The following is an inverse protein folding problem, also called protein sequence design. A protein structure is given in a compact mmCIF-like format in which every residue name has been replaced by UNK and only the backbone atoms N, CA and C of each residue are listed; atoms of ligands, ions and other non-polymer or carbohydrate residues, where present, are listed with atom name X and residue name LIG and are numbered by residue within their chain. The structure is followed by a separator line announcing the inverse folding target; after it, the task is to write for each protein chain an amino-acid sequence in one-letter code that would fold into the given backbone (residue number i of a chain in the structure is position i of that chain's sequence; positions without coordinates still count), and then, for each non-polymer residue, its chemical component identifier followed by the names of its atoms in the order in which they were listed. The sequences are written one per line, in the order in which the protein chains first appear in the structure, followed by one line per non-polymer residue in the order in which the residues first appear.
data_IF_914811127256
#
_entry.id   IF_914811127256
#
_cell.length_a   1.000
_cell.length_b   1.000
_cell.length_c   1.000
_cell.angle_alpha   90.00
_cell.angle_beta   90.00
_cell.angle_gamma   90.00
#
_symmetry.space_group_name_H-M   'P 1'
#
loop_
_entity.id
_entity.type
_entity.pdbx_description
1 polymer ?
#
# COMPACT_ATOMS: atom_id res chain seq x y z
N UNK A 1 27.81 -4.57 -5.66
CA UNK A 1 28.50 -4.07 -4.39
C UNK A 1 29.47 -3.04 -4.70
N UNK A 2 30.11 -3.33 -5.81
CA UNK A 2 31.33 -1.84 -5.85
C UNK A 2 30.34 -0.33 -6.08
N UNK A 3 28.49 -0.73 -6.46
CA UNK A 3 27.87 0.40 -6.97
C UNK A 3 27.30 0.73 -5.60
N UNK A 4 27.43 0.04 -4.47
CA UNK A 4 26.52 0.35 -3.19
C UNK A 4 28.10 0.77 -2.23
N UNK A 5 28.68 0.63 -2.22
CA UNK A 5 30.44 1.39 -1.60
C UNK A 5 30.55 2.71 -1.93
N UNK A 6 30.37 2.91 -3.14
CA UNK A 6 30.35 4.02 -3.75
C UNK A 6 29.39 5.29 -3.79
N UNK A 7 27.72 4.79 -3.31
CA UNK A 7 26.76 5.35 -3.07
C UNK A 7 27.68 5.91 -1.65
N UNK A 8 27.39 5.24 -0.53
CA UNK A 8 27.96 5.34 1.18
C UNK A 8 29.13 6.28 1.09
N UNK A 9 29.77 6.22 0.35
CA UNK A 9 31.29 7.43 0.49
C UNK A 9 30.82 8.64 0.25
N UNK A 10 29.28 8.78 -0.56
CA UNK A 10 29.20 9.86 -1.11
C UNK A 10 27.99 10.81 -0.18
N UNK A 11 27.35 9.70 0.55
CA UNK A 11 26.78 10.36 2.08
C UNK A 11 27.46 10.53 3.48
N UNK A 12 29.01 10.05 3.68
CA UNK A 12 29.50 10.61 5.12
C UNK A 12 30.92 10.64 4.72
N UNK A 13 30.93 12.10 5.22
CA UNK A 13 31.98 13.02 5.78
C UNK A 13 31.62 14.15 5.77
N UNK A 14 31.49 14.39 6.79
CA UNK A 14 31.18 15.94 7.48
C UNK A 14 31.81 15.68 8.43
N UNK A 15 33.05 15.88 9.22
CA UNK A 15 33.41 15.73 10.40
C UNK A 15 35.37 16.36 10.33
N UNK A 16 35.02 17.28 10.66
CA UNK A 16 36.58 18.31 10.86
C UNK A 16 37.97 18.25 10.80
N UNK A 17 38.47 19.03 10.40
CA UNK A 17 40.03 19.09 10.85
C UNK A 17 41.04 19.87 9.48
N UNK A 18 40.67 21.99 9.85
CA UNK A 18 41.84 22.35 9.39
C UNK A 18 43.31 21.72 8.86
N UNK A 19 43.63 22.63 7.57
CA UNK A 19 45.06 23.10 7.59
C UNK A 19 45.31 23.35 6.41
N UNK A 20 45.77 24.35 5.15
CA UNK A 20 47.15 24.59 5.08
C UNK A 20 47.60 24.63 3.55
N UNK A 21 47.62 25.65 2.34
CA UNK A 21 48.59 25.94 2.02
C UNK A 21 48.11 25.49 0.03
N UNK A 22 47.99 26.65 0.10
CA UNK A 22 48.57 27.65 -1.86
C UNK A 22 48.72 26.33 -2.79
N UNK A 23 48.32 26.51 -3.84
CA UNK A 23 48.89 27.43 -5.22
C UNK A 23 47.92 27.52 -6.32
N UNK A 24 47.56 28.38 -6.92
CA UNK A 24 47.56 28.75 -8.31
C UNK A 24 46.46 28.19 -9.62
N UNK A 25 45.48 28.27 -9.82
CA UNK A 25 45.27 27.86 -10.78
C UNK A 25 43.83 28.57 -11.34
N UNK A 26 44.13 29.63 -11.75
CA UNK A 26 42.51 30.19 -12.82
C UNK A 26 41.71 29.09 -13.37
N UNK A 27 40.55 29.01 -13.00
CA UNK A 27 39.88 28.86 -14.16
C UNK A 27 38.27 29.71 -13.92
N UNK A 28 37.10 29.50 -14.36
CA UNK A 28 36.43 30.35 -15.16
C UNK A 28 35.32 31.01 -14.20
N UNK A 29 35.09 31.93 -14.58
CA UNK A 29 33.81 32.73 -13.21
C UNK A 29 32.23 32.22 -14.62
N UNK A 30 31.86 30.75 -13.27
CA UNK A 30 30.70 30.27 -13.55
C UNK A 30 29.56 30.92 -12.20
N UNK A 31 28.81 31.41 -13.02
CA UNK A 31 27.15 32.49 -12.18
C UNK A 31 27.08 31.47 -10.97
N UNK A 32 27.36 32.94 -9.86
CA UNK A 32 26.75 32.69 -8.33
C UNK A 32 25.81 32.48 -8.03
N UNK A 33 25.84 30.97 -7.57
CA UNK A 33 24.39 30.23 -6.93
C UNK A 33 24.84 30.30 -5.33
N UNK A 34 24.54 31.22 -4.71
CA UNK A 34 24.15 30.88 -3.52
C UNK A 34 23.05 30.12 -2.81
N UNK A 35 24.22 29.31 -1.56
CA UNK A 35 23.40 28.18 -1.19
C UNK A 35 21.85 27.73 -0.84
N UNK A 36 21.93 26.45 -2.14
CA UNK A 36 20.37 26.17 -2.14
C UNK A 36 19.79 26.23 -0.88
N UNK A 37 18.58 26.98 -0.86
CA UNK A 37 17.73 26.28 0.56
C UNK A 37 17.43 25.22 0.65
N UNK A 38 17.30 24.49 2.08
CA UNK A 38 17.96 22.90 2.76
C UNK A 38 16.56 22.18 1.65
N UNK A 39 15.07 23.14 1.75
CA UNK A 39 13.79 22.52 0.52
C UNK A 39 14.12 21.71 -0.56
N UNK A 40 15.26 22.52 -0.86
CA UNK A 40 15.21 21.95 -2.75
C UNK A 40 16.71 21.72 -2.75
N UNK A 41 17.11 21.49 -2.04
CA UNK A 41 18.56 20.41 -1.86
C UNK A 41 18.04 19.03 -1.72
N UNK A 42 18.20 18.10 -3.14
CA UNK A 42 17.72 16.68 -2.88
C UNK A 42 18.94 15.65 -1.61
N UNK A 43 20.11 16.08 -1.17
CA UNK A 43 20.28 15.55 -0.29
C UNK A 43 20.25 15.83 0.90
N UNK A 44 19.50 17.21 0.99
CA UNK A 44 19.09 17.71 2.49
C UNK A 44 17.67 16.49 2.70
N UNK A 45 18.02 16.31 4.13
CA UNK A 45 17.04 15.66 5.25
C UNK A 45 15.55 16.49 4.92
N UNK A 46 15.47 17.46 4.87
CA UNK A 46 14.01 18.35 5.05
C UNK A 46 13.66 18.11 3.38
N UNK A 47 14.48 18.04 2.14
CA UNK A 47 13.62 17.97 1.08
C UNK A 47 13.32 15.78 0.97
N UNK A 48 13.94 15.20 1.58
CA UNK A 48 13.43 14.43 1.98
C UNK A 48 12.32 13.62 2.77
N UNK A 49 11.80 14.20 3.57
CA UNK A 49 11.00 14.56 4.47
C UNK A 49 9.91 15.18 3.63
N UNK A 50 9.59 15.94 2.60
CA UNK A 50 9.08 16.77 1.47
C UNK A 50 8.73 15.63 1.15
N UNK A 51 9.53 15.19 0.11
CA UNK A 51 9.10 13.88 -0.76
C UNK A 51 8.04 12.83 0.04
N UNK A 52 8.81 12.42 1.55
CA UNK A 52 7.97 11.49 2.05
C UNK A 52 6.40 11.87 2.47
N UNK A 53 5.98 13.53 2.45
CA UNK A 53 4.82 13.62 2.63
C UNK A 53 4.10 13.51 1.75
N UNK A 54 4.61 13.54 0.43
CA UNK A 54 3.49 13.99 -0.65
C UNK A 54 3.59 11.96 -1.70
N UNK A 55 4.38 11.57 -1.00
CA UNK A 55 4.05 10.58 -0.97
C UNK A 55 3.61 9.00 -0.32
N UNK A 56 3.35 9.62 1.34
CA UNK A 56 2.36 9.11 1.87
C UNK A 56 1.24 9.51 1.66
N UNK A 57 0.72 10.80 1.07
CA UNK A 57 -0.59 11.32 0.52
C UNK A 57 -0.98 10.96 -0.73
N UNK A 58 0.04 10.47 -1.43
CA UNK A 58 -0.36 9.23 -2.91
C UNK A 58 -1.55 8.64 -3.00
N UNK A 59 -1.38 7.53 -1.80
CA UNK A 59 -2.51 6.54 -2.10
C UNK A 59 -3.45 6.83 -1.21
N UNK A 60 -3.35 8.42 -0.43
CA UNK A 60 -4.75 8.88 0.63
C UNK A 60 -5.79 8.68 -0.17
N UNK A 61 -6.17 9.64 -0.88
CA UNK A 61 -7.82 9.47 -2.05
C UNK A 61 -8.03 8.60 -2.62
N UNK A 62 -7.15 7.23 -2.80
CA UNK A 62 -7.67 6.16 -3.65
C UNK A 62 -7.94 4.95 -2.28
N UNK A 63 -7.77 5.24 -0.84
CA UNK A 63 -8.10 4.59 0.21
C UNK A 63 -9.14 5.31 0.92
N UNK A 64 -9.31 6.32 0.73
CA UNK A 64 -10.42 7.20 1.20
C UNK A 64 -12.04 6.72 0.20
N UNK A 65 -11.46 6.76 -0.91
CA UNK A 65 -12.60 6.44 -2.04
C UNK A 65 -13.15 4.96 -1.89
N UNK A 66 -12.23 3.89 -1.63
CA UNK A 66 -12.36 2.40 -2.00
C UNK A 66 -13.63 2.44 -1.17
N UNK A 67 -13.38 2.81 0.37
CA UNK A 67 -14.33 2.34 1.46
C UNK A 67 -15.92 3.44 1.54
N UNK A 68 -16.06 4.04 0.45
CA UNK A 68 -16.64 4.53 0.54
C UNK A 68 -18.07 4.01 0.55
N UNK A 69 -18.47 2.75 -0.70
CA UNK A 69 -19.45 2.12 -0.67
C UNK A 69 -19.67 1.08 0.68
N UNK A 70 -18.82 0.66 1.89
CA UNK A 70 -18.79 0.78 3.17
C UNK A 70 -18.88 1.85 3.57
N UNK A 71 -18.73 2.41 3.74
CA UNK A 71 -19.14 4.09 4.78
C UNK A 71 -20.74 4.64 4.52
N UNK A 72 -21.44 4.44 3.44
CA UNK A 72 -22.69 4.65 3.02
C UNK A 72 -23.16 3.36 2.58
N UNK A 73 -23.05 2.12 2.95
CA UNK A 73 -23.88 0.87 2.70
C UNK A 73 -25.07 0.65 2.81
N UNK A 74 -26.00 1.40 3.78
CA UNK A 74 -27.29 1.86 4.02
C UNK A 74 -27.97 2.62 3.01
N UNK A 75 -27.68 3.53 2.62
CA UNK A 75 -27.59 4.79 1.52
C UNK A 75 -27.74 4.23 0.35
N UNK A 76 -26.66 3.22 0.21
CA UNK A 76 -26.15 2.91 -1.13
C UNK A 76 -27.57 1.69 -1.86
N UNK A 77 -27.74 0.84 -0.52
CA UNK A 77 -28.92 -0.12 -0.90
C UNK A 77 -30.26 0.58 -1.00
N UNK A 78 -30.66 1.63 0.42
CA UNK A 78 -31.91 1.87 0.11
C UNK A 78 -32.05 2.90 -1.22
N UNK A 79 -31.34 4.13 -1.41
CA UNK A 79 -31.35 5.28 -2.53
C UNK A 79 -31.46 4.60 -3.78
N UNK A 80 -30.58 3.54 -4.06
CA UNK A 80 -30.37 2.40 -5.19
C UNK A 80 -31.09 1.38 -5.46
N UNK A 81 -32.02 1.32 -4.77
CA UNK A 81 -33.00 -0.23 -4.50
C UNK A 81 -32.19 -1.72 -4.55
N UNK A 82 -31.21 -1.71 -4.15
CA UNK A 82 -30.08 -2.82 -4.36
C UNK A 82 -30.62 -3.56 -3.29
N UNK A 83 -29.99 -5.00 -3.81
CA UNK A 83 -29.89 -6.19 -2.32
C UNK A 83 -28.09 -6.23 -2.75
N UNK A 84 -28.11 -6.89 -0.87
CA UNK A 84 -26.60 -7.65 -1.08
C UNK A 84 -25.76 -7.96 -2.04
N UNK A 85 -26.38 -8.84 -2.40
CA UNK A 85 -25.46 -9.34 -3.59
C UNK A 85 -25.17 -8.12 -4.79
N UNK A 86 -25.95 -7.67 -5.29
CA UNK A 86 -25.54 -6.10 -6.31
C UNK A 86 -24.72 -5.48 -5.34
N UNK A 87 -25.00 -5.14 -4.03
CA UNK A 87 -23.53 -4.04 -3.71
C UNK A 87 -22.14 -4.93 -3.41
N UNK A 88 -22.50 -6.38 -3.30
CA UNK A 88 -21.19 -7.08 -3.20
C UNK A 88 -20.27 -7.10 -4.38
N UNK A 89 -21.23 -6.97 -6.23
CA UNK A 89 -20.51 -6.91 -7.09
C UNK A 89 -19.62 -5.35 -7.32
N UNK A 90 -20.00 -4.56 -6.05
CA UNK A 90 -18.77 -3.61 -6.50
C UNK A 90 -17.56 -3.46 -5.90
N UNK A 91 -17.49 -4.57 -5.33
CA UNK A 91 -16.23 -4.92 -4.65
C UNK A 91 -15.60 -6.00 -5.74
N UNK A 92 -16.26 -6.75 -6.14
CA UNK A 92 -15.94 -7.62 -7.45
C UNK A 92 -15.46 -7.25 -8.23
N UNK A 93 -16.00 -5.95 -8.76
CA UNK A 93 -15.40 -5.54 -10.13
C UNK A 93 -14.04 -4.86 -9.29
N UNK A 94 -14.21 -4.13 -8.46
CA UNK A 94 -12.85 -3.69 -8.50
C UNK A 94 -11.47 -4.50 -8.08
N UNK A 95 -12.13 -6.00 -7.30
CA UNK A 95 -10.90 -7.03 -7.14
C UNK A 95 -10.75 -7.87 -8.27
N UNK A 96 -11.34 -8.33 -8.66
CA UNK A 96 -11.39 -9.33 -9.79
C UNK A 96 -10.51 -9.04 -10.60
N UNK A 97 -10.06 -7.90 -12.02
CA UNK A 97 -9.78 -7.34 -12.81
C UNK A 97 -8.40 -7.80 -12.61
N UNK A 98 -7.91 -7.06 -11.03
CA UNK A 98 -6.57 -6.56 -10.35
C UNK A 98 -5.77 -7.95 -10.20
N UNK A 99 -6.48 -9.20 -10.10
CA UNK A 99 -5.95 -10.74 -10.00
C UNK A 99 -4.76 -10.23 -10.88
N UNK A 100 -4.96 -10.20 -12.73
CA UNK A 100 -4.06 -10.06 -13.84
C UNK A 100 -3.44 -8.60 -14.10
N UNK A 101 -4.52 -7.58 -13.90
CA UNK A 101 -3.98 -6.60 -14.27
C UNK A 101 -3.21 -5.52 -13.69
N UNK A 102 -2.65 -5.86 -12.09
CA UNK A 102 -1.84 -5.19 -11.21
C UNK A 102 -0.44 -6.23 -11.61
N UNK A 103 0.05 -7.12 -12.14
CA UNK A 103 0.79 -7.65 -12.80
C UNK A 103 1.37 -6.77 -13.91
N UNK A 104 0.22 -6.43 -14.78
CA UNK A 104 0.73 -6.07 -16.31
C UNK A 104 0.58 -4.58 -15.82
N UNK A 105 0.22 -4.00 -14.99
CA UNK A 105 0.41 -2.67 -14.33
C UNK A 105 1.80 -2.30 -13.57
N UNK A 106 1.99 -2.87 -12.84
CA UNK A 106 3.68 -2.89 -12.98
C UNK A 106 4.60 -3.33 -13.72
N UNK A 107 4.36 -4.24 -14.39
CA UNK A 107 5.51 -4.23 -15.81
C UNK A 107 5.41 -3.32 -17.00
N UNK A 108 4.17 -2.61 -16.88
CA UNK A 108 4.35 -1.34 -17.73
C UNK A 108 5.31 -0.32 -17.25
N UNK A 109 4.61 -0.01 -16.09
CA UNK A 109 5.46 1.09 -14.65
C UNK A 109 7.23 0.40 -15.35
N UNK A 110 7.66 -0.63 -15.22
CA UNK A 110 9.33 -0.72 -15.24
C UNK A 110 9.42 -0.30 -16.73
N UNK A 111 8.77 -0.63 -17.53
CA UNK A 111 9.44 -1.09 -18.99
C UNK A 111 8.74 0.10 -19.62
N UNK A 112 7.69 0.69 -19.77
CA UNK A 112 6.81 1.63 -20.77
C UNK A 112 6.63 3.00 -19.95
N UNK A 113 5.95 3.22 -18.97
CA UNK A 113 5.86 4.36 -18.36
C UNK A 113 6.61 4.73 -17.57
N UNK A 114 7.43 4.38 -16.77
CA UNK A 114 8.75 4.82 -15.64
C UNK A 114 7.65 5.08 -14.70
N UNK A 115 8.31 5.12 -13.67
CA UNK A 115 8.10 5.59 -12.21
C UNK A 115 6.97 6.89 -12.39
N UNK A 116 7.43 7.70 -12.75
CA UNK A 116 6.76 9.18 -12.67
C UNK A 116 5.97 9.30 -13.54
N UNK A 117 5.61 8.89 -14.37
CA UNK A 117 4.45 8.89 -15.62
C UNK A 117 3.61 8.00 -15.46
N UNK A 118 4.02 6.56 -14.89
CA UNK A 118 2.99 5.84 -14.08
C UNK A 118 2.05 5.87 -13.07
N UNK A 119 2.78 6.75 -12.12
CA UNK A 119 2.36 7.39 -11.02
C UNK A 119 1.10 8.37 -10.96
N UNK A 120 1.46 9.39 -12.54
CA UNK A 120 0.58 10.30 -12.68
C UNK A 120 -0.93 9.13 -13.24
N UNK A 121 -0.33 8.78 -14.28
CA UNK A 121 -1.41 7.72 -14.96
C UNK A 121 -2.20 6.78 -13.99
N UNK A 122 -1.60 6.39 -13.16
CA UNK A 122 -3.11 5.76 -12.01
C UNK A 122 -3.60 6.47 -11.26
N UNK A 123 -3.15 7.62 -10.73
CA UNK A 123 -3.45 8.50 -9.84
C UNK A 123 -4.62 9.02 -10.82
N UNK A 124 -4.57 9.16 -11.89
CA UNK A 124 -5.56 9.90 -13.31
C UNK A 124 -6.97 8.37 -13.44
N UNK A 125 -6.36 7.75 -13.18
CA UNK A 125 -7.89 6.52 -13.13
C UNK A 125 -8.37 6.31 -12.24
N UNK A 126 -7.32 6.18 -11.04
CA UNK A 126 -8.11 6.74 -9.56
C UNK A 126 -9.47 7.58 -9.16
N UNK A 127 -8.92 8.56 -10.16
CA UNK A 127 -9.92 9.94 -10.15
C UNK A 127 -11.24 9.82 -11.25
N UNK A 128 -11.00 9.08 -12.26
CA UNK A 128 -11.70 8.97 -13.38
C UNK A 128 -12.64 7.91 -12.60
N UNK A 129 -12.18 6.96 -12.03
CA UNK A 129 -13.22 5.57 -11.53
C UNK A 129 -14.16 6.48 -11.13
N UNK A 130 -13.59 7.11 -9.96
CA UNK A 130 -14.09 7.83 -8.69
C UNK A 130 -15.09 8.61 -9.18
N UNK A 131 -14.81 9.06 -10.30
CA UNK A 131 -16.04 10.20 -10.68
C UNK A 131 -16.88 9.77 -12.14
N UNK A 132 -16.47 8.47 -12.18
CA UNK A 132 -17.58 7.92 -13.04
C UNK A 132 -18.43 6.75 -11.91
N UNK A 133 -17.51 6.38 -10.88
CA UNK A 133 -18.63 5.73 -9.90
C UNK A 133 -19.79 6.69 -9.56
N UNK A 134 -19.26 8.33 -8.74
CA UNK A 134 -20.18 8.84 -8.50
C UNK A 134 -21.23 9.47 -9.96
N UNK A 135 -20.81 9.65 -11.09
CA UNK A 135 -22.03 10.02 -11.77
C UNK A 135 -23.20 8.69 -11.80
N UNK A 136 -23.40 7.67 -11.93
CA UNK A 136 -23.29 6.22 -12.24
C UNK A 136 -24.17 6.04 -11.51
N UNK A 137 -24.29 6.62 -9.45
CA UNK A 137 -24.80 7.17 -8.58
C UNK A 137 -25.93 8.46 -8.75
N UNK A 138 -25.63 9.23 -9.48
CA UNK A 138 -26.21 10.71 -10.06
C UNK A 138 -27.62 9.95 -10.69
N UNK A 139 -27.00 9.44 -11.68
CA UNK A 139 -28.06 9.22 -12.62
C UNK A 139 -28.67 7.62 -12.46
N UNK A 140 -28.47 7.00 -11.14
CA UNK A 140 -29.03 5.89 -11.01
C UNK A 140 -29.31 5.28 -12.21
N UNK A 141 -27.62 4.48 -12.40
CA UNK A 141 -27.08 3.90 -13.24
C UNK A 141 -26.25 3.27 -12.67
N UNK A 142 -26.79 1.25 -12.04
CA UNK A 142 -25.85 0.39 -11.71
C UNK A 142 -24.60 0.12 -12.42
N UNK A 143 -24.55 -0.07 -13.64
CA UNK A 143 -23.50 -0.31 -14.41
C UNK A 143 -22.24 0.45 -14.49
N UNK A 144 -22.83 1.93 -14.61
CA UNK A 144 -22.04 2.72 -14.68
C UNK A 144 -21.14 2.74 -13.30
N UNK A 145 -21.99 2.69 -12.67
CA UNK A 145 -20.86 1.94 -10.61
C UNK A 145 -19.81 1.33 -10.84
N UNK A 146 -20.79 0.08 -11.68
CA UNK A 146 -19.56 -1.33 -11.66
C UNK A 146 -17.89 -0.70 -12.30
N UNK A 147 -18.59 0.13 -13.38
CA UNK A 147 -17.67 0.47 -14.82
C UNK A 147 -16.48 1.34 -14.02
N UNK A 148 -17.22 2.37 -13.29
CA UNK A 148 -16.34 3.78 -12.36
C UNK A 148 -15.67 2.30 -11.33
N UNK A 149 -15.81 1.37 -10.47
CA UNK A 149 -14.74 0.81 -9.71
C UNK A 149 -14.26 -0.22 -10.70
N UNK A 150 -14.72 -0.79 -11.51
CA UNK A 150 -13.41 -1.25 -12.65
C UNK A 150 -12.16 -0.75 -12.56
N UNK A 151 -12.51 0.96 -13.21
CA UNK A 151 -11.53 1.81 -13.50
C UNK A 151 -10.66 2.41 -12.34
N UNK A 152 -11.36 2.67 -11.01
CA UNK A 152 -10.70 2.68 -10.01
C UNK A 152 -9.86 1.88 -9.31
N UNK A 153 -10.62 0.78 -9.36
CA UNK A 153 -9.70 -0.85 -9.10
C UNK A 153 -7.72 -0.67 -9.96
N UNK A 154 -7.88 -0.75 -11.15
CA UNK A 154 -7.16 -0.84 -12.12
C UNK A 154 -5.99 0.65 -11.75
N UNK A 155 -6.58 1.79 -11.49
CA UNK A 155 -6.08 2.63 -10.95
C UNK A 155 -5.30 2.62 -9.67
N UNK A 156 -6.23 2.31 -8.46
CA UNK A 156 -5.86 1.98 -7.20
C UNK A 156 -4.56 0.71 -6.74
N UNK A 157 -4.62 0.08 -7.18
CA UNK A 157 -3.83 -1.54 -7.21
C UNK A 157 -2.05 -1.08 -7.54
N UNK A 158 -2.57 -0.32 -9.33
CA UNK A 158 -1.25 -0.44 -9.88
C UNK A 158 -0.72 0.93 -8.81
N UNK A 159 -1.50 1.65 -8.44
CA UNK A 159 -0.84 2.89 -7.76
C UNK A 159 0.06 2.77 -6.77
N UNK A 160 -0.57 1.92 -6.00
CA UNK A 160 -0.33 1.00 -4.46
C UNK A 160 1.30 0.45 -5.00
N UNK A 161 1.39 -0.34 -6.29
CA UNK A 161 2.82 -0.37 -7.16
C UNK A 161 3.55 0.63 -6.94
N UNK A 162 3.35 1.15 -7.92
CA UNK A 162 4.24 2.61 -8.05
C UNK A 162 4.94 3.09 -6.61
N UNK A 163 3.62 3.15 -5.95
CA UNK A 163 3.88 4.22 -4.43
C UNK A 163 5.19 3.25 -3.71
N UNK A 164 5.40 2.15 -3.67
CA UNK A 164 6.14 0.98 -3.13
C UNK A 164 7.70 1.07 -4.01
N UNK A 165 7.59 1.03 -4.99
CA UNK A 165 8.93 1.34 -5.72
C UNK A 165 9.40 3.33 -6.33
N UNK A 166 7.75 3.94 -5.69
CA UNK A 166 9.07 5.15 -4.95
C UNK A 166 9.49 4.89 -4.09
N UNK A 167 8.81 4.53 -2.81
CA UNK A 167 9.41 4.19 -1.19
C UNK A 167 11.00 3.58 -1.67
N UNK A 168 11.26 2.69 -2.34
CA UNK A 168 12.66 1.82 -2.69
C UNK A 168 13.37 2.69 -3.26
N UNK A 169 13.68 3.66 -4.68
CA UNK A 169 13.87 4.45 -4.89
C UNK A 169 14.49 5.37 -4.38
N UNK A 170 13.99 5.94 -3.39
CA UNK A 170 14.00 7.26 -2.81
C UNK A 170 14.80 7.21 -1.08
N UNK A 171 14.57 5.49 -0.57
CA UNK A 171 14.65 5.55 1.05
C UNK A 171 15.41 3.85 1.47
N UNK A 172 15.77 3.46 0.18
CA UNK A 172 16.50 1.85 0.02
C UNK A 172 17.64 1.87 1.00
N UNK A 173 17.96 1.55 2.16
CA UNK A 173 18.79 1.50 2.77
C UNK A 173 18.72 1.44 4.26
N UNK A 174 18.39 2.62 4.92
CA UNK A 174 18.39 2.88 6.06
C UNK A 174 16.69 3.40 6.73
N UNK A 175 15.92 3.93 6.36
CA UNK A 175 14.19 3.74 6.65
C UNK A 175 13.26 3.53 6.04
N UNK A 176 13.46 2.42 5.07
CA UNK A 176 12.91 1.90 4.50
C UNK A 176 11.25 0.95 5.39
N UNK A 177 11.41 0.28 5.89
CA UNK A 177 10.01 0.27 6.75
C UNK A 177 9.45 0.72 7.56
N UNK A 178 10.43 2.15 8.12
CA UNK A 178 9.23 3.34 8.76
C UNK A 178 8.74 3.83 7.33
N UNK A 179 9.27 4.14 6.05
CA UNK A 179 8.12 4.66 5.65
C UNK A 179 7.00 3.64 4.73
N UNK A 180 7.81 2.67 4.51
CA UNK A 180 6.51 1.50 4.58
C UNK A 180 5.23 1.36 5.73
N UNK A 181 5.77 1.83 6.73
CA UNK A 181 4.98 1.67 8.07
C UNK A 181 4.31 2.93 8.03
N UNK A 182 4.60 4.42 7.47
CA UNK A 182 3.97 5.59 7.15
C UNK A 182 2.92 5.62 6.51
N UNK A 183 3.51 5.00 4.84
CA UNK A 183 2.61 4.78 3.75
C UNK A 183 1.39 4.30 4.67
N UNK A 184 1.45 2.96 5.24
CA UNK A 184 -0.05 2.07 5.74
C UNK A 184 -0.53 2.72 6.53
N UNK A 185 -0.05 3.87 7.51
CA UNK A 185 -0.52 4.37 8.36
C UNK A 185 -1.41 5.66 7.94
N UNK A 186 -0.94 6.29 6.65
CA UNK A 186 -1.85 7.21 6.03
C UNK A 186 -3.31 6.84 5.12
N UNK A 187 -2.94 5.34 4.85
CA UNK A 187 -3.56 4.80 4.08
C UNK A 187 -5.30 4.45 4.99
N UNK A 188 -4.67 3.85 5.85
CA UNK A 188 -5.15 3.48 7.53
C UNK A 188 -6.50 5.01 7.61
N UNK A 189 -5.60 5.73 7.76
CA UNK A 189 -5.77 7.39 8.23
C UNK A 189 -6.85 7.89 7.00
N UNK A 190 -6.74 7.24 5.74
CA UNK A 190 -7.85 7.75 4.42
C UNK A 190 -9.22 7.01 5.14
N UNK A 191 -9.03 5.77 4.72
CA UNK A 191 -10.21 4.49 5.72
C UNK A 191 -10.95 5.12 6.55
N UNK A 192 -10.31 5.57 7.74
CA UNK A 192 -10.82 5.74 8.99
C UNK A 192 -11.73 7.05 8.96
N UNK A 193 -11.14 7.79 8.41
CA UNK A 193 -11.88 9.48 8.18
C UNK A 193 -13.08 9.46 7.14
N UNK A 194 -12.72 8.57 6.23
CA UNK A 194 -13.92 8.13 5.15
C UNK A 194 -15.05 7.45 6.05
N UNK A 195 -15.24 6.54 6.96
CA UNK A 195 -15.81 6.00 7.76
C UNK A 195 -16.88 6.98 8.47
N UNK A 196 -16.23 7.92 9.47
CA UNK A 196 -16.57 8.84 10.36
C UNK A 196 -16.83 10.39 9.70
N UNK A 197 -16.69 10.39 8.09
CA UNK A 197 -16.89 11.54 7.57
C UNK A 197 -18.17 11.42 6.60
N UNK A 198 -18.50 10.08 5.85
CA UNK A 198 -18.95 10.51 4.99
C UNK A 198 -20.65 10.20 4.88
N UNK A 199 -21.22 9.33 5.67
CA UNK A 199 -22.40 9.82 6.28
C UNK A 199 -22.65 11.23 7.13
N UNK A 200 -22.03 11.62 7.98
CA UNK A 200 -22.37 13.23 7.85
C UNK A 200 -22.77 13.97 6.59
N UNK A 201 -21.76 13.98 5.87
CA UNK A 201 -21.69 14.67 4.36
C UNK A 201 -22.70 14.04 3.66
N UNK A 202 -23.53 12.78 3.48
CA UNK A 202 -24.59 13.03 2.70
C UNK A 202 -25.77 13.25 3.80
N UNK A 203 -26.11 13.51 4.62
CA UNK A 203 -26.71 13.97 5.65
C UNK A 203 -26.93 15.36 5.64
N UNK A 204 -25.91 16.32 5.28
CA UNK A 204 -25.59 17.51 5.31
C UNK A 204 -26.16 17.79 3.90
N UNK A 205 -25.69 16.95 2.87
CA UNK A 205 -26.46 17.25 1.56
C UNK A 205 -27.67 17.20 1.01
N UNK A 206 -28.60 16.12 2.23
CA UNK A 206 -29.27 15.73 2.13
C UNK A 206 -30.55 16.83 2.76
N UNK A 207 -30.13 17.27 3.84
CA UNK A 207 -30.46 18.77 4.02
C UNK A 207 -30.69 19.91 2.97
N UNK A 208 -29.78 20.12 2.22
CA UNK A 208 -29.77 20.77 1.21
C UNK A 208 -30.77 20.57 0.32
N UNK A 209 -31.08 19.20 -0.28
CA UNK A 209 -31.50 18.88 -1.30
C UNK A 209 -33.24 18.43 -0.94
N UNK A 210 -33.05 18.88 0.27
CA UNK A 210 -34.18 18.41 1.01
C UNK A 210 -35.12 17.11 0.98
N UNK A 211 -34.57 16.49 0.37
CA UNK A 211 -34.76 14.38 -0.03
C UNK A 211 -33.70 13.80 -0.04
N UNK A 212 -33.37 12.33 1.05
CA UNK A 212 -32.38 11.39 0.77
C UNK A 212 -33.09 11.02 -0.79
N UNK A 213 -32.18 10.19 -1.33
CA UNK A 213 -32.20 9.59 -2.59
C UNK A 213 -30.76 9.59 -3.41
N UNK A 214 -30.41 8.80 -4.63
CA UNK A 214 -29.45 8.28 -5.69
C UNK A 214 -28.72 10.44 -6.14
N UNK A 215 -29.64 11.01 -5.82
CA UNK A 215 -28.88 12.64 -6.15
C UNK A 215 -27.68 13.24 -5.19
N UNK A 216 -28.49 12.76 -3.51
CA UNK A 216 -27.63 13.27 -2.64
C UNK A 216 -26.62 11.89 -2.63
N UNK A 217 -26.76 10.82 -2.91
CA UNK A 217 -25.24 9.71 -2.91
C UNK A 217 -24.33 10.02 -3.95
N UNK A 218 -25.00 10.35 -4.89
CA UNK A 218 -23.66 10.62 -6.18
C UNK A 218 -23.09 12.15 -5.58
N UNK A 219 -23.83 12.87 -4.91
CA UNK A 219 -23.17 14.31 -4.58
C UNK A 219 -22.41 14.00 -3.54
N UNK A 220 -22.87 13.68 -2.88
CA UNK A 220 -21.93 12.95 -1.74
C UNK A 220 -20.72 12.42 -2.42
N UNK A 221 -20.66 10.91 -3.05
CA UNK A 221 -19.04 10.58 -3.69
C UNK A 221 -18.71 11.41 -4.23
N UNK A 222 -19.57 12.79 -5.49
CA UNK A 222 -18.70 13.43 -5.68
C UNK A 222 -17.48 13.82 -4.98
N UNK A 223 -17.81 14.78 -3.87
CA UNK A 223 -17.32 15.36 -3.09
C UNK A 223 -16.37 14.94 -3.10
N UNK A 224 -16.57 13.30 -2.28
CA UNK A 224 -15.38 12.48 -1.97
C UNK A 224 -14.20 12.43 -3.40
N UNK A 225 -14.49 12.45 -4.61
CA UNK A 225 -13.70 12.63 -5.44
C UNK A 225 -12.42 13.69 -5.41
N UNK A 226 -13.30 14.28 -4.48
CA UNK A 226 -11.64 16.07 -4.48
C UNK A 226 -10.57 14.91 -3.76
N UNK A 227 -10.49 13.95 -2.55
CA UNK A 227 -9.31 13.52 -1.87
C UNK A 227 -8.95 12.94 -3.26
N UNK A 228 -8.96 12.76 -4.03
CA UNK A 228 -8.43 11.64 -5.32
C UNK A 228 -7.78 12.69 -5.82
N UNK A 229 -8.68 13.94 -6.63
CA UNK A 229 -7.61 15.11 -7.18
C UNK A 229 -6.56 15.60 -5.50
N UNK A 230 -6.80 15.59 -4.68
CA UNK A 230 -5.30 16.08 -3.96
C UNK A 230 -4.52 14.87 -4.30
N UNK A 231 -5.04 13.54 -4.26
CA UNK A 231 -3.89 12.59 -4.42
C UNK A 231 -2.94 12.42 -5.76
N UNK A 232 -3.96 13.18 -6.74
CA UNK A 232 -3.41 13.21 -8.22
C UNK A 232 -2.10 14.54 -7.90
N UNK A 233 -2.51 15.19 -7.36
CA UNK A 233 -1.87 16.68 -7.48
C UNK A 233 -0.82 16.30 -6.66
N UNK A 234 -0.70 15.43 -5.60
CA UNK A 234 0.62 14.52 -5.23
C UNK A 234 1.25 14.24 -6.08
N UNK A 235 0.90 13.24 -6.86
CA UNK A 235 1.56 12.51 -7.78
C UNK A 235 2.38 13.69 -8.83
N UNK A 236 1.34 14.69 -9.04
CA UNK A 236 2.11 16.00 -10.04
C UNK A 236 3.31 16.64 -9.48
N UNK A 237 2.94 16.74 -8.03
CA UNK A 237 4.55 17.34 -7.25
C UNK A 237 5.84 16.47 -7.33
N UNK A 238 4.60 15.18 -6.86
CA UNK A 238 6.16 14.10 -6.86
C UNK A 238 7.16 13.61 -7.77
N UNK A 239 6.31 13.74 -8.77
CA UNK A 239 6.86 13.47 -10.02
C UNK A 239 7.88 14.45 -10.45
N UNK A 240 7.66 15.94 -10.17
CA UNK A 240 8.17 17.10 -10.32
C UNK A 240 9.40 17.36 -9.48
N UNK A 241 9.54 17.17 -8.00
CA UNK A 241 10.08 17.33 -7.17
C UNK A 241 10.99 15.68 -7.71
N UNK A 242 10.85 14.80 -8.11
CA UNK A 242 11.93 13.48 -8.75
C UNK A 242 12.95 13.92 -10.18
N UNK A 243 12.14 14.70 -11.03
CA UNK A 243 12.77 15.17 -11.71
C UNK A 243 13.46 15.97 -11.72
N UNK A 244 13.42 17.36 -10.62
CA UNK A 244 13.72 18.09 -10.65
C UNK A 244 15.40 17.18 -9.76
N UNK A 245 15.32 16.33 -8.44
CA UNK A 245 16.24 16.14 -7.92
C UNK A 245 17.50 15.06 -8.75
N UNK A 246 16.67 14.64 -10.20
CA UNK A 246 17.79 14.02 -11.21
C UNK A 246 18.31 14.77 -11.41
N UNK A 247 18.15 16.02 -12.41
CA UNK A 247 18.85 17.05 -12.78
C UNK A 247 19.81 17.64 -11.86
N UNK A 248 19.83 18.02 -10.42
CA UNK A 248 20.64 18.29 -9.54
C UNK A 248 21.79 17.01 -9.12
N UNK A 249 21.51 15.87 -9.20
CA UNK A 249 22.43 14.97 -8.51
C UNK A 249 23.14 14.52 -9.81
N UNK A 250 22.91 14.93 -11.00
CA UNK A 250 23.66 14.43 -12.34
C UNK A 250 23.40 12.71 -12.54
N UNK A 251 22.61 12.50 -11.84
CA UNK A 251 22.08 10.92 -11.70
C UNK A 251 21.31 10.39 -13.16
N UNK A 252 21.88 10.94 -13.91
CA UNK A 252 21.06 10.23 -15.23
C UNK A 252 21.37 8.71 -15.01
N UNK A 253 20.46 8.27 -14.60
CA UNK A 253 20.11 6.44 -14.34
C UNK A 253 20.79 6.15 -15.96
N UNK A 254 22.14 5.97 -16.02
CA UNK A 254 22.35 4.67 -16.97
C UNK A 254 21.12 3.91 -17.00
N UNK A 255 20.62 3.95 -18.50
CA UNK A 255 19.75 3.00 -18.80
C UNK A 255 20.29 2.36 -18.83
N UNK A 256 20.83 1.33 -17.84
CA UNK A 256 21.42 -0.42 -18.45
C UNK A 256 20.50 -0.81 -19.14
N UNK A 257 21.05 -0.99 -20.84
CA UNK A 257 19.93 -1.48 -21.36
C UNK A 257 19.63 -2.88 -21.52
N UNK A 258 19.27 -3.40 -19.82
CA UNK A 258 18.69 -4.42 -19.66
C UNK A 258 17.10 -4.13 -19.71
N UNK A 259 15.91 -4.28 -20.65
CA UNK A 259 14.73 -3.91 -20.69
C UNK A 259 13.99 -5.04 -20.42
N UNK A 260 13.42 -4.95 -19.55
CA UNK A 260 12.67 -6.42 -18.52
C UNK A 260 11.48 -6.88 -20.04
N UNK A 261 11.87 -7.97 -20.06
CA UNK A 261 10.71 -9.34 -20.27
C UNK A 261 9.56 -9.90 -19.90
N UNK A 262 8.58 -10.10 -20.24
CA UNK A 262 7.73 -10.89 -19.05
C UNK A 262 8.08 -12.18 -19.03
N UNK A 263 8.83 -12.59 -19.63
CA UNK A 263 9.97 -14.36 -19.48
C UNK A 263 10.85 -13.92 -18.33
N UNK A 264 11.20 -12.78 -17.56
CA UNK A 264 11.86 -12.63 -16.53
C UNK A 264 11.43 -12.93 -15.25
N UNK A 265 9.86 -12.88 -15.26
CA UNK A 265 9.21 -13.84 -14.20
C UNK A 265 9.65 -14.57 -13.64
N UNK A 266 10.24 -15.85 -14.67
CA UNK A 266 10.68 -16.91 -14.11
C UNK A 266 12.01 -17.08 -13.78
N UNK A 267 12.68 -15.97 -13.91
CA UNK A 267 13.99 -16.31 -13.65
C UNK A 267 14.17 -15.16 -12.20
N UNK A 268 13.10 -15.11 -11.27
CA UNK A 268 12.60 -14.75 -10.36
C UNK A 268 13.86 -15.77 -9.35
N UNK A 269 14.14 -15.01 -8.67
CA UNK A 269 14.77 -15.86 -7.38
C UNK A 269 13.95 -16.57 -6.41
N UNK A 270 14.34 -17.72 -5.97
CA UNK A 270 13.39 -18.83 -5.22
C UNK A 270 12.75 -18.06 -3.98
N UNK A 271 13.83 -17.41 -3.15
CA UNK A 271 13.37 -16.51 -2.09
C UNK A 271 12.22 -15.46 -2.33
N UNK A 272 11.49 -14.92 -3.50
CA UNK A 272 10.94 -13.79 -3.94
C UNK A 272 9.73 -14.93 -3.73
N UNK A 273 9.97 -16.42 -4.42
CA UNK A 273 8.27 -16.35 -4.21
C UNK A 273 8.22 -17.40 -3.20
N UNK A 274 9.14 -17.56 -2.21
CA UNK A 274 8.55 -17.47 -0.60
C UNK A 274 8.12 -16.33 -0.07
N UNK A 275 8.89 -15.11 -0.18
CA UNK A 275 8.06 -13.88 0.08
C UNK A 275 6.85 -13.69 -0.70
N UNK A 276 6.03 -14.16 -1.52
CA UNK A 276 5.17 -14.18 -2.43
C UNK A 276 3.55 -14.74 -1.68
N UNK A 277 4.80 -16.22 -1.14
CA UNK A 277 3.23 -17.49 -0.56
C UNK A 277 3.22 -16.84 0.97
N UNK A 278 4.36 -16.80 1.51
CA UNK A 278 4.31 -15.44 2.46
C UNK A 278 2.97 -14.58 2.42
N UNK A 279 2.95 -13.93 2.10
CA UNK A 279 2.43 -12.49 1.61
C UNK A 279 0.91 -13.29 1.65
N UNK A 280 0.36 -14.15 0.68
CA UNK A 280 -0.75 -14.49 0.14
C UNK A 280 -1.26 -15.61 1.37
N UNK A 281 -1.09 -16.48 2.05
CA UNK A 281 -0.85 -17.24 3.36
C UNK A 281 -1.72 -16.13 4.58
N UNK A 282 -1.04 -15.50 4.53
CA UNK A 282 -1.17 -14.23 5.32
C UNK A 282 -2.36 -12.91 5.25
N UNK A 283 -2.46 -12.50 4.10
CA UNK A 283 -3.02 -11.80 3.77
C UNK A 283 -4.76 -12.47 3.43
N UNK A 284 -4.80 -13.65 3.00
CA UNK A 284 -5.82 -14.67 2.70
C UNK A 284 -6.64 -14.80 4.29
N UNK A 285 -5.76 -15.02 5.65
CA UNK A 285 -6.09 -15.21 6.88
C UNK A 285 -7.12 -14.10 7.50
N UNK A 286 -6.94 -12.70 7.36
CA UNK A 286 -6.78 -11.00 7.68
C UNK A 286 -7.92 -10.63 6.82
N UNK A 287 -7.81 -10.14 5.68
CA UNK A 287 -8.97 -9.89 4.84
C UNK A 287 -10.42 -10.56 4.75
N UNK A 288 -10.48 -11.94 5.05
CA UNK A 288 -11.80 -12.58 4.57
C UNK A 288 -12.38 -12.50 6.39
N UNK A 289 -11.31 -12.84 7.16
CA UNK A 289 -11.94 -12.33 8.51
C UNK A 289 -12.45 -10.85 8.74
N UNK A 290 -12.01 -10.20 8.70
CA UNK A 290 -12.31 -8.43 8.63
C UNK A 290 -13.91 -8.41 7.82
N UNK A 291 -13.73 -9.10 6.57
CA UNK A 291 -14.81 -8.71 6.18
C UNK A 291 -16.20 -9.79 6.07
N UNK A 292 -16.15 -10.73 6.68
CA UNK A 292 -17.11 -11.61 7.44
C UNK A 292 -17.55 -11.10 9.22
N UNK A 293 -16.60 -10.77 10.03
CA UNK A 293 -16.99 -10.49 11.27
C UNK A 293 -17.46 -9.15 11.27
N UNK A 294 -17.88 -8.48 10.36
CA UNK A 294 -18.70 -7.50 9.96
C UNK A 294 -19.78 -7.46 10.65
N UNK A 295 -20.12 -8.61 11.06
CA UNK A 295 -21.88 -8.67 11.09
C UNK A 295 -21.96 -8.99 12.57
N UNK A 296 -21.25 -8.98 13.27
CA UNK A 296 -20.63 -9.85 14.12
C UNK A 296 -20.17 -8.41 15.23
N UNK A 297 -19.52 -7.97 15.03
CA UNK A 297 -18.68 -6.97 15.22
C UNK A 297 -18.59 -5.55 14.95
N UNK A 298 -19.17 -4.95 14.03
CA UNK A 298 -19.06 -3.83 13.53
C UNK A 298 -18.42 -2.39 14.09
N UNK A 299 -18.52 -2.14 15.24
CA UNK A 299 -18.07 -1.34 16.15
C UNK A 299 -16.37 -1.66 16.68
N UNK A 300 -16.21 -2.61 16.58
CA UNK A 300 -14.76 -3.23 17.30
C UNK A 300 -14.12 -3.72 15.97
N UNK A 301 -14.31 -3.29 14.80
CA UNK A 301 -13.05 -3.61 13.56
C UNK A 301 -12.61 -2.07 13.58
N UNK A 302 -13.50 -1.03 13.28
CA UNK A 302 -13.11 0.19 13.00
C UNK A 302 -12.14 0.80 14.10
N UNK A 303 -12.40 0.48 15.17
CA UNK A 303 -11.23 1.16 16.85
C UNK A 303 -10.25 0.38 16.50
N UNK A 304 -9.85 -1.17 16.14
CA UNK A 304 -8.80 -1.72 16.13
C UNK A 304 -8.29 -1.29 14.80
N UNK A 305 -8.51 -1.01 12.89
CA UNK A 305 -8.04 -0.13 12.50
C UNK A 305 -7.48 1.34 12.91
N UNK A 306 -8.19 1.94 13.68
CA UNK A 306 -8.19 2.93 14.17
C UNK A 306 -6.67 3.51 15.11
N UNK A 307 -7.03 2.04 16.04
CA UNK A 307 -5.67 1.86 17.18
C UNK A 307 -4.52 1.62 16.55
N UNK A 308 -4.06 0.89 15.28
CA UNK A 308 -3.23 0.78 14.32
C UNK A 308 -2.72 1.67 13.83
N UNK A 309 -3.90 2.60 13.73
CA UNK A 309 -2.69 3.68 12.48
C UNK A 309 -1.13 4.49 13.15
N UNK A 310 -1.82 5.05 14.47
CA UNK A 310 -0.30 5.24 15.05
C UNK A 310 1.11 4.51 15.08
N UNK A 311 0.62 3.23 15.23
CA UNK A 311 1.81 2.02 15.73
C UNK A 311 2.17 1.28 14.45
N UNK A 312 2.04 1.78 13.49
CA UNK A 312 2.42 1.31 12.18
C UNK A 312 4.26 2.08 11.84
N UNK A 313 3.81 3.53 11.69
CA UNK A 313 5.20 3.80 11.81
C UNK A 313 6.29 3.42 12.88
N UNK A 314 5.97 3.49 13.93
CA UNK A 314 6.77 3.12 15.13
C UNK A 314 7.44 1.59 15.24
N UNK A 315 6.68 0.50 14.72
CA UNK A 315 6.71 -0.80 14.15
C UNK A 315 7.74 -0.70 13.17
N UNK A 316 7.37 0.41 11.85
CA UNK A 316 8.48 0.19 10.68
C UNK A 316 9.93 0.72 11.33
N UNK A 317 9.95 1.60 12.18
CA UNK A 317 11.00 2.53 12.66
C UNK A 317 11.91 1.37 13.74
N UNK A 318 10.88 0.55 14.88
CA UNK A 318 11.96 -0.85 15.31
C UNK A 318 12.36 -1.62 14.52
N UNK A 319 11.86 -2.16 13.15
CA UNK A 319 12.19 -2.88 11.97
C UNK A 319 13.64 -2.25 11.62
N UNK A 320 13.34 -1.17 11.44
CA UNK A 320 14.67 -0.37 10.63
C UNK A 320 15.74 -0.94 12.04
N UNK A 321 15.53 -0.10 12.90
CA UNK A 321 16.68 -0.36 13.58
C UNK A 321 17.21 -1.77 14.49
N UNK A 322 16.39 -2.51 14.16
CA UNK A 322 16.85 -4.12 14.34
C UNK A 322 17.58 -4.50 13.21
N UNK A 323 17.20 -4.49 11.82
CA UNK A 323 17.56 -4.80 10.85
C UNK A 323 17.45 -6.47 10.34
N UNK A 324 16.27 -7.05 11.22
CA UNK A 324 15.81 -8.35 10.79
C UNK A 324 14.54 -8.63 10.55
N UNK A 325 14.09 -8.24 9.18
CA UNK A 325 13.08 -8.38 8.78
C UNK A 325 11.85 -9.69 9.15
N UNK A 326 12.58 -10.87 8.50
CA UNK A 326 12.11 -12.23 8.79
C UNK A 326 11.96 -12.28 10.42
N UNK A 327 12.28 -11.99 10.87
CA UNK A 327 12.39 -11.80 12.57
C UNK A 327 10.64 -11.42 13.02
N UNK A 328 10.85 -10.39 12.71
CA UNK A 328 9.70 -9.22 13.07
C UNK A 328 8.35 -9.93 11.85
N UNK A 329 8.47 -10.46 11.25
CA UNK A 329 7.42 -11.15 10.17
C UNK A 329 7.12 -12.78 10.99
N UNK A 330 8.44 -13.03 11.87
CA UNK A 330 7.97 -14.75 12.59
C UNK A 330 6.80 -13.98 13.64
N UNK A 331 7.59 -12.88 14.38
CA UNK A 331 6.83 -12.30 15.26
C UNK A 331 5.25 -12.09 15.06
N UNK A 332 4.97 -11.43 13.91
CA UNK A 332 3.50 -10.88 13.71
C UNK A 332 2.81 -12.37 13.30
N UNK A 333 3.29 -13.45 13.17
CA UNK A 333 2.58 -14.15 12.33
C UNK A 333 2.28 -15.31 13.93
N UNK A 334 3.07 -15.42 14.53
CA UNK A 334 2.53 -15.78 15.71
C UNK A 334 1.45 -15.19 16.34
N UNK A 335 1.92 -14.09 16.74
CA UNK A 335 1.03 -12.96 17.38
C UNK A 335 -0.69 -12.91 16.51
N UNK A 336 -0.57 -13.16 15.58
CA UNK A 336 -1.62 -13.56 15.01
C UNK A 336 -2.14 -14.91 15.00
N UNK A 337 -1.69 -15.90 15.05
CA UNK A 337 -2.23 -17.30 15.43
C UNK A 337 -2.67 -17.15 16.62
N UNK A 338 -1.63 -16.53 17.79
CA UNK A 338 -2.59 -16.29 19.10
C UNK A 338 -3.80 -15.21 18.77
N UNK A 339 -4.35 -14.45 18.42
CA UNK A 339 -5.33 -13.87 18.45
C UNK A 339 -6.47 -14.48 18.15
N UNK A 340 -6.07 -15.16 16.73
CA UNK A 340 -7.31 -15.88 15.86
C UNK A 340 -7.34 -17.36 17.40
N UNK A 341 -6.14 -17.89 17.81
CA UNK A 341 -6.86 -19.01 18.62
C UNK A 341 -7.56 -18.69 19.87
N UNK A 342 -7.63 -16.74 20.34
CA UNK A 342 -8.00 -16.50 21.30
C UNK A 342 -9.23 -16.11 20.74
N UNK A 343 -9.48 -15.46 19.62
CA UNK A 343 -11.04 -16.15 19.29
C UNK A 343 -11.79 -16.87 18.77
N UNK A 344 -11.06 -17.75 18.99
CA UNK A 344 -12.04 -19.32 18.48
C UNK A 344 -12.39 -20.07 19.78
N UNK A 345 -11.34 -19.94 21.18
CA UNK A 345 -11.41 -20.63 22.08
C UNK A 345 -11.46 -20.42 23.17
N UNK A 346 -11.70 -18.76 23.55
CA UNK A 346 -11.75 -17.91 24.55
C UNK A 346 -12.71 -17.28 24.68
N UNK A 347 -13.27 -16.67 25.65
CA UNK A 347 -14.13 -16.00 26.37
C UNK A 347 -13.82 -14.45 26.80
N UNK A 348 -12.98 -14.16 26.21
CA UNK A 348 -11.93 -12.96 26.37
C UNK A 348 -12.64 -11.85 25.58
N UNK A 349 -12.89 -10.82 26.27
CA UNK A 349 -12.82 -9.77 25.34
C UNK A 349 -12.57 -9.88 24.33
N UNK A 350 -13.47 -9.58 22.97
CA UNK A 350 -12.63 -9.93 21.70
C UNK A 350 -11.98 -8.64 21.05
N UNK A 351 -12.00 -7.57 21.88
CA UNK A 351 -11.36 -6.04 21.39
C UNK A 351 -10.03 -6.58 21.46
N UNK A 352 -9.32 -7.53 22.97
CA UNK A 352 -8.00 -7.66 22.94
C UNK A 352 -7.55 -8.34 21.45
N UNK A 353 -8.09 -9.34 21.30
CA UNK A 353 -7.57 -10.18 19.94
C UNK A 353 -7.53 -9.29 18.82
N UNK A 354 -8.76 -8.38 18.91
CA UNK A 354 -8.99 -7.47 17.34
C UNK A 354 -7.34 -6.78 17.50
N UNK A 355 -7.73 -5.65 18.43
CA UNK A 355 -6.26 -4.87 18.50
C UNK A 355 -4.81 -5.56 18.35
N UNK A 356 -4.57 -7.20 18.86
CA UNK A 356 -3.76 -7.83 18.33
C UNK A 356 -3.67 -7.94 17.26
N UNK A 357 -4.36 -8.43 16.91
CA UNK A 357 -4.47 -8.53 15.70
C UNK A 357 -4.21 -7.50 13.92
N UNK A 358 -4.99 -5.86 14.82
CA UNK A 358 -4.43 -4.87 13.92
C UNK A 358 -2.73 -4.59 14.08
N UNK A 359 -2.45 -4.89 15.48
CA UNK A 359 -0.84 -4.56 15.93
C UNK A 359 -0.22 -5.90 14.87
N UNK A 360 -0.17 -6.99 15.10
CA UNK A 360 0.28 -8.02 13.87
C UNK A 360 0.48 -7.22 12.41
N UNK A 361 -0.67 -7.27 11.71
CA UNK A 361 -1.03 -7.05 10.85
C UNK A 361 -0.32 -5.90 10.29
N UNK A 362 -0.13 -4.77 11.28
CA UNK A 362 0.79 -3.83 11.08
C UNK A 362 2.49 -4.00 10.70
N UNK A 363 2.87 -4.81 11.61
CA UNK A 363 4.11 -4.68 11.86
C UNK A 363 4.82 -5.99 11.10
N UNK A 364 3.57 -7.12 10.25
CA UNK A 364 3.83 -7.71 8.86
C UNK A 364 3.72 -6.79 7.96
N UNK A 365 3.16 -6.24 7.51
CA UNK A 365 3.09 -4.88 6.65
C UNK A 365 4.38 -4.26 6.44
N UNK A 366 4.97 -3.85 6.83
CA UNK A 366 5.90 -3.01 7.42
C UNK A 366 7.40 -3.71 7.38
N UNK A 367 7.48 -4.99 7.47
CA UNK A 367 8.52 -5.71 7.57
C UNK A 367 8.28 -6.50 6.23
N UNK A 368 7.25 -7.32 6.06
CA UNK A 368 7.00 -7.63 4.54
C UNK A 368 7.21 -7.36 3.65
N UNK A 369 6.79 -6.38 3.23
CA UNK A 369 6.74 -5.60 1.46
C UNK A 369 8.24 -5.05 1.47
N UNK A 370 9.23 -4.42 2.31
CA UNK A 370 10.21 -3.98 1.70
C UNK A 370 11.26 -5.31 1.81
N UNK A 371 11.21 -6.49 1.97
CA UNK A 371 12.00 -7.27 1.71
C UNK A 371 12.02 -7.58 0.12
N UNK A 372 11.05 -7.15 -0.47
CA UNK A 372 10.95 -7.38 -1.57
C UNK A 372 12.09 -6.42 -2.64
N UNK A 373 12.31 -5.42 -2.14
CA UNK A 373 13.11 -4.57 -2.59
C UNK A 373 14.97 -4.75 -1.90
N UNK A 374 15.13 -5.79 -1.41
CA UNK A 374 16.43 -6.31 -1.21
C UNK A 374 16.65 -7.98 -2.19
N UNK A 375 15.75 -8.04 -2.60
CA UNK A 375 15.53 -9.59 -3.52
C UNK A 375 15.89 -9.31 -4.56
N UNK A 376 14.92 -8.22 -5.42
CA UNK A 376 15.18 -7.51 -6.80
C UNK A 376 15.74 -7.02 -6.99
N UNK A 377 16.11 -6.76 -8.27
CA UNK A 377 16.76 -5.31 -8.69
C UNK A 377 15.99 -4.35 -8.75
N UNK A 378 16.21 -2.60 -9.01
CA UNK A 378 15.62 -1.76 -9.32
C UNK A 378 14.93 -1.91 -10.09
N UNK A 379 15.62 -2.74 -11.31
CA UNK A 379 14.71 -1.92 -12.97
C UNK A 379 13.50 -2.99 -12.88
N UNK A 380 13.28 -3.99 -12.07
CA UNK A 380 12.01 -4.96 -11.85
C UNK A 380 11.19 -5.07 -10.80
N UNK A 381 11.65 -3.54 -9.93
CA UNK A 381 10.34 -3.78 -8.63
C UNK A 381 8.80 -3.55 -9.02
N UNK A 382 8.46 -2.83 -9.81
CA UNK A 382 7.29 -2.69 -10.23
C UNK A 382 6.80 -4.25 -11.06
N UNK A 383 7.41 -4.69 -12.01
CA UNK A 383 6.83 -6.05 -12.05
C UNK A 383 6.78 -7.06 -10.75
N UNK A 384 7.80 -7.06 -9.92
CA UNK A 384 7.62 -7.90 -8.59
C UNK A 384 6.40 -7.32 -7.66
N UNK A 385 6.51 -6.11 -7.12
CA UNK A 385 5.24 -5.53 -6.80
C UNK A 385 4.20 -5.92 -7.63
N UNK A 386 3.85 -5.36 -8.30
CA UNK A 386 2.82 -6.06 -9.05
C UNK A 386 2.55 -7.42 -8.91
N UNK A 387 3.20 -8.41 -9.54
CA UNK A 387 3.31 -9.74 -9.33
C UNK A 387 2.69 -10.24 -8.07
N UNK A 388 3.01 -9.71 -7.29
CA UNK A 388 2.91 -10.25 -5.61
C UNK A 388 1.71 -9.56 -5.31
N UNK A 389 1.01 -8.02 -5.87
CA UNK A 389 0.00 -7.88 -5.74
C UNK A 389 -1.44 -8.84 -6.64
N UNK A 390 -1.22 -9.08 -7.86
CA UNK A 390 -2.02 -10.27 -7.94
C UNK A 390 -2.00 -11.36 -8.03
N UNK A 391 -1.39 -12.11 -7.33
CA UNK A 391 -1.52 -13.38 -6.41
C UNK A 391 -2.10 -13.06 -5.10
N UNK A 392 -1.38 -11.92 -4.80
CA UNK A 392 -2.53 -11.73 -3.11
C UNK A 392 -4.00 -11.57 -3.90
N UNK A 393 -4.40 -10.56 -4.47
CA UNK A 393 -5.75 -10.63 -5.00
C UNK A 393 -6.52 -11.91 -4.99
N UNK A 394 -5.75 -12.48 -6.02
CA UNK A 394 -6.08 -14.24 -6.33
C UNK A 394 -6.34 -14.95 -5.11
N UNK A 395 -5.67 -15.05 -4.24
CA UNK A 395 -5.81 -15.48 -3.01
C UNK A 395 -6.82 -15.25 -2.16
N UNK A 396 -6.78 -13.95 -2.18
CA UNK A 396 -7.77 -13.36 -1.72
C UNK A 396 -9.55 -13.35 -2.06
N UNK A 397 -9.69 -13.84 -3.47
CA UNK A 397 -10.92 -13.89 -3.85
C UNK A 397 -11.41 -15.36 -4.04
N UNK A 398 -10.13 -16.54 -4.19
CA UNK A 398 -10.68 -17.73 -3.64
C UNK A 398 -11.09 -18.22 -2.23
N UNK A 399 -10.48 -17.63 -1.34
CA UNK A 399 -10.19 -17.61 0.16
C UNK A 399 -11.55 -17.32 0.48
N UNK A 400 -11.86 -16.19 0.61
CA UNK A 400 -12.98 -15.27 0.28
C UNK A 400 -14.03 -16.60 0.22
N UNK A 401 -14.58 -16.49 -1.18
CA UNK A 401 -15.40 -17.76 -1.61
C UNK A 401 -15.47 -18.91 -0.62
N UNK A 402 -14.16 -19.84 -0.37
CA UNK A 402 -14.32 -20.68 0.50
C UNK A 402 -14.70 -20.26 1.91
N UNK A 403 -14.10 -19.49 2.37
CA UNK A 403 -14.37 -18.26 3.58
C UNK A 403 -16.07 -18.20 4.12
N UNK A 404 -16.59 -17.86 2.83
CA UNK A 404 -18.17 -17.39 2.98
C UNK A 404 -19.01 -18.76 3.10
N UNK A 405 -18.30 -20.24 2.27
CA UNK A 405 -19.04 -21.52 1.89
C UNK A 405 -18.82 -21.81 3.23
N UNK A 406 -17.86 -22.11 4.41
CA UNK A 406 -16.99 -22.55 5.43
C UNK A 406 -18.32 -21.34 6.63
N UNK A 407 -18.53 -20.76 6.78
CA UNK A 407 -19.48 -19.73 7.27
C UNK A 407 -20.47 -20.28 7.32
N UNK A 408 -21.45 -20.19 6.17
CA UNK A 408 -22.89 -20.84 5.83
C UNK A 408 -23.28 -21.95 6.26
N UNK A 409 -22.26 -23.21 6.25
CA UNK A 409 -22.27 -24.43 6.55
C UNK A 409 -22.15 -25.00 7.38
N UNK A 410 -21.06 -24.49 8.26
CA UNK A 410 -20.18 -24.77 9.58
C UNK A 410 -19.96 -24.32 10.54
N UNK A 411 -20.66 -22.91 10.27
CA UNK A 411 -20.37 -21.85 11.25
C UNK A 411 -19.17 -21.43 11.57
N UNK A 412 -19.05 -20.40 12.57
CA UNK A 412 -17.34 -19.34 12.45
C UNK A 412 -16.39 -20.20 13.47
N UNK A 413 -16.78 -21.05 14.33
CA UNK A 413 -15.06 -21.87 14.27
C UNK A 413 -15.07 -22.41 13.57
N UNK A 414 -15.33 -22.98 12.95
CA UNK A 414 -14.79 -24.04 11.87
C UNK A 414 -13.84 -23.34 11.25
N UNK A 415 -14.89 -21.56 10.87
CA UNK A 415 -13.93 -20.83 9.60
C UNK A 415 -12.60 -20.18 10.62
N UNK A 416 -12.55 -19.98 11.95
CA UNK A 416 -11.50 -20.05 12.65
C UNK A 416 -10.56 -20.73 12.82
N UNK A 417 -10.49 -22.09 12.89
CA UNK A 417 -10.11 -23.27 12.65
C UNK A 417 -9.14 -22.92 11.55
N UNK A 418 -10.12 -22.86 10.54
CA UNK A 418 -9.60 -22.88 8.77
C UNK A 418 -8.74 -21.55 8.73
N UNK A 419 -8.32 -20.54 9.55
CA UNK A 419 -7.76 -19.70 9.19
C UNK A 419 -6.32 -19.53 10.22
N UNK A 420 -6.65 -20.47 11.68
CA UNK A 420 -5.32 -20.83 11.86
C UNK A 420 -4.75 -21.64 11.37
N UNK A 421 -5.21 -22.93 10.45
CA UNK A 421 -4.24 -23.52 9.40
C UNK A 421 -4.08 -23.23 8.62
N UNK A 422 -4.25 -21.98 7.85
CA UNK A 422 -3.72 -20.35 6.70
C UNK A 422 -2.10 -20.29 7.40
N UNK A 423 -2.28 -19.86 8.85
CA UNK A 423 -1.68 -18.80 9.20
C UNK A 423 -0.41 -20.27 9.78
N UNK A 424 -0.33 -20.95 10.12
CA UNK A 424 0.35 -22.04 10.58
C UNK A 424 0.99 -22.58 9.56
N UNK A 425 0.32 -22.74 7.90
CA UNK A 425 1.27 -22.71 6.32
C UNK A 425 2.16 -22.31 6.57
N UNK A 426 1.56 -20.82 6.51
CA UNK A 426 2.20 -19.40 6.39
C UNK A 426 3.78 -19.70 7.44
N UNK A 427 3.73 -19.91 8.74
CA UNK A 427 4.84 -20.17 9.81
C UNK A 427 5.80 -20.96 9.41
N UNK A 428 5.02 -21.96 9.06
CA UNK A 428 6.42 -23.38 7.97
C UNK A 428 6.76 -22.47 6.98
N UNK A 429 6.26 -21.90 5.63
CA UNK A 429 7.25 -20.74 5.22
C UNK A 429 8.41 -19.79 5.56
N UNK A 430 7.92 -19.39 6.49
CA UNK A 430 8.71 -18.47 7.55
C UNK A 430 9.82 -18.51 7.86
N UNK A 431 9.80 -20.27 8.44
CA UNK A 431 10.73 -20.67 9.13
C UNK A 431 11.63 -21.30 7.99
N UNK A 432 11.17 -21.74 6.69
CA UNK A 432 12.14 -22.19 5.86
C UNK A 432 13.12 -20.99 5.54
N UNK A 433 12.17 -19.98 5.00
CA UNK A 433 12.95 -18.83 4.67
C UNK A 433 13.78 -18.50 5.45
N UNK A 434 13.98 -18.39 6.97
CA UNK A 434 15.09 -18.51 7.87
C UNK A 434 15.95 -19.45 8.09
N UNK A 435 15.97 -20.74 7.13
CA UNK A 435 17.07 -21.92 7.62
C UNK A 435 18.44 -21.47 6.58
N UNK A 436 18.96 -22.17 6.94
CA UNK A 436 20.62 -22.02 7.16
C UNK A 436 21.12 -22.05 5.31
N UNK A 437 20.95 -21.88 4.39
CA UNK A 437 20.94 -21.67 2.78
C UNK A 437 20.41 -20.28 2.82
N UNK A 438 19.82 -19.48 3.62
CA UNK A 438 18.89 -17.99 2.88
C UNK A 438 19.79 -17.13 4.24
N UNK A 439 20.32 -17.49 5.43
CA UNK A 439 20.53 -16.77 6.34
C UNK A 439 21.70 -15.82 6.11
N UNK A 440 22.22 -16.08 5.39
CA UNK A 440 23.50 -14.88 4.69
C UNK A 440 23.13 -13.78 3.77
N UNK A 441 21.60 -13.86 3.09
CA UNK A 441 21.21 -12.89 1.90
C UNK A 441 20.62 -12.03 3.63
N UNK A 442 20.30 -12.39 4.20
CA UNK A 442 19.04 -11.36 5.29
C UNK A 442 20.03 -11.20 6.87
N UNK A 443 21.35 -11.33 7.22
CA UNK A 443 22.26 -11.50 8.02
C UNK A 443 22.81 -9.86 8.01
N UNK A 444 22.86 -9.18 6.83
CA UNK A 444 23.38 -7.94 6.49
C UNK A 444 22.19 -6.85 6.11
N UNK A 445 21.25 -6.99 6.39
CA UNK A 445 19.91 -6.26 6.33
C UNK A 445 19.10 -6.02 7.58
#
# INVERSE_FOLDING_TARGET
MADYEERQSLLGDDDGGDSGSSAGGRAAAGAGGGPMPAICDPKHLLHRVVVLVFMCFLGFGSYFCYDNPAALQSEVLQDLNLNTSKFMQLYAWYSWPNVVLCFFGGFLLDRVFGIRLGTIIFSLFVCLGQVIFATGALVNRFWLMEAGRFIFGIGGESLAVAQNTYAVNWFKGKELNLVFGLQLSMARLGSTVNMNIMGWVYSKIADLVGSPGHTVLGASLMLAAVTCLFSLVCALVLGFLDRRAERILHTAKDKTGEVIKLTDVKDFPFHLWLIFIICVCYYVAIFPFIGLGHTSYTQNIASSVSASTPASPLLGFMVDKTGRNVIWVMISVITTLAAHLMLAFTFWNPWIAMSLLGLSYSLLACALWPMVAFVVPEHQLGTAYGFMQSIQNLGLALIAMAAGAILDNKGYLVLEVFFCGCICCQYFFVLFLRGPPFQLLFTHL
#
